data_IF_206178419388
#
_entry.id   IF_206178419388
#
_cell.length_a   1.000
_cell.length_b   1.000
_cell.length_c   1.000
_cell.angle_alpha   90.00
_cell.angle_beta   90.00
_cell.angle_gamma   90.00
#
_symmetry.space_group_name_H-M   'P 1'
#
loop_
_entity.id
_entity.type
_entity.pdbx_description
1 polymer ?
#
# COMPACT_ATOMS: atom_id res chain seq x y z
N UNK A 1 -2.52 -6.46 14.01
CA UNK A 1 -2.43 -6.03 13.16
C UNK A 1 -2.09 -6.82 11.68
N UNK A 2 -1.39 -8.01 12.14
CA UNK A 2 -1.83 -9.07 11.29
C UNK A 2 -2.85 -9.80 10.87
N UNK A 3 -3.68 -10.30 12.26
CA UNK A 3 -5.26 -10.34 11.92
C UNK A 3 -6.07 -9.58 10.88
N UNK A 4 -6.21 -8.14 11.02
CA UNK A 4 -6.60 -7.53 9.71
C UNK A 4 -5.90 -7.70 8.16
N UNK A 5 -4.55 -7.67 8.18
CA UNK A 5 -3.99 -8.57 7.03
C UNK A 5 -4.38 -9.97 6.78
N UNK A 6 -4.72 -10.59 7.23
CA UNK A 6 -4.97 -12.09 7.08
C UNK A 6 -6.96 -11.68 6.61
N UNK A 7 -7.56 -10.85 7.12
CA UNK A 7 -9.25 -10.53 7.08
C UNK A 7 -9.24 -10.33 6.00
N UNK A 8 -8.16 -8.88 5.57
CA UNK A 8 -8.51 -8.60 4.19
C UNK A 8 -7.99 -9.54 3.24
N UNK A 9 -7.23 -10.05 3.10
CA UNK A 9 -6.50 -11.44 1.95
C UNK A 9 -7.68 -12.38 2.06
N UNK A 10 -8.58 -12.86 3.37
CA UNK A 10 -9.51 -13.82 2.94
C UNK A 10 -10.30 -12.73 2.26
N UNK A 11 -11.27 -11.90 2.53
CA UNK A 11 -12.18 -11.45 1.93
C UNK A 11 -11.52 -10.64 0.16
N UNK A 12 -10.80 -10.87 0.19
CA UNK A 12 -10.28 -10.82 -1.39
C UNK A 12 -10.61 -11.70 -1.97
N UNK A 13 -10.48 -13.20 -1.66
CA UNK A 13 -10.48 -14.32 -1.65
C UNK A 13 -11.55 -14.49 -2.02
N UNK A 14 -12.52 -14.76 -1.45
CA UNK A 14 -13.96 -14.71 -0.98
C UNK A 14 -14.35 -13.66 -2.41
N UNK A 15 -14.78 -12.46 -1.79
CA UNK A 15 -15.21 -11.66 -2.59
C UNK A 15 -14.53 -11.09 -4.27
N UNK A 16 -13.68 -11.03 -4.54
CA UNK A 16 -12.97 -10.91 -5.42
C UNK A 16 -12.36 -11.96 -6.84
N UNK A 17 -12.64 -13.53 -5.78
CA UNK A 17 -12.08 -14.15 -6.74
C UNK A 17 -11.18 -14.25 -7.28
N UNK A 18 -10.04 -13.75 -6.47
CA UNK A 18 -8.78 -13.23 -7.14
C UNK A 18 -8.22 -14.55 -7.66
N UNK A 19 -6.96 -14.75 -8.28
CA UNK A 19 -6.18 -15.68 -9.01
C UNK A 19 -5.21 -16.01 -7.63
N UNK A 20 -4.57 -17.18 -7.68
CA UNK A 20 -3.39 -17.53 -6.82
C UNK A 20 -2.55 -16.34 -6.93
N UNK A 21 -2.19 -16.50 -7.94
CA UNK A 21 -0.75 -15.55 -8.12
C UNK A 21 -1.13 -13.95 -7.93
N UNK A 22 -2.10 -12.93 -7.73
CA UNK A 22 -2.33 -12.17 -7.45
C UNK A 22 -2.68 -12.15 -5.74
N UNK A 23 -2.95 -12.83 -5.42
CA UNK A 23 -2.72 -13.11 -4.03
C UNK A 23 -2.19 -13.15 -3.36
N UNK A 24 -1.12 -14.23 -4.04
CA UNK A 24 0.22 -13.90 -3.42
C UNK A 24 0.60 -12.72 -3.32
N UNK A 25 0.97 -12.08 -4.74
CA UNK A 25 1.53 -10.51 -4.61
C UNK A 25 0.74 -9.64 -3.33
N UNK A 26 -0.52 -9.93 -3.59
CA UNK A 26 -0.95 -9.32 -2.43
C UNK A 26 -0.34 -9.12 -0.81
N UNK A 27 -0.16 -10.69 -0.44
CA UNK A 27 0.02 -11.26 0.64
C UNK A 27 1.76 -11.00 0.98
N UNK A 28 2.64 -10.76 -0.10
CA UNK A 28 3.77 -10.45 -0.24
C UNK A 28 4.21 -8.58 0.17
N UNK A 29 2.96 -8.30 -0.56
CA UNK A 29 3.25 -6.35 0.00
C UNK A 29 2.93 -6.18 1.43
N UNK A 30 1.57 -7.00 1.93
CA UNK A 30 1.05 -6.79 3.14
C UNK A 30 2.16 -7.18 4.32
N UNK A 31 2.94 -8.57 3.87
CA UNK A 31 3.53 -8.66 4.78
C UNK A 31 5.04 -8.23 4.88
N UNK A 32 5.49 -7.00 4.01
CA UNK A 32 6.55 -6.53 3.67
C UNK A 32 6.26 -4.89 4.85
N UNK A 33 4.78 -4.74 4.45
CA UNK A 33 4.50 -3.70 4.88
C UNK A 33 4.55 -4.14 6.67
N UNK A 34 3.60 -5.44 6.99
CA UNK A 34 3.85 -5.75 8.36
C UNK A 34 5.38 -6.15 9.13
N UNK A 35 6.42 -6.38 8.07
CA UNK A 35 7.37 -6.34 8.90
C UNK A 35 8.01 -5.21 9.39
N UNK A 36 7.40 -4.22 8.61
CA UNK A 36 8.71 -2.84 8.70
C UNK A 36 7.95 -2.44 9.89
N UNK A 37 6.33 -2.05 9.92
CA UNK A 37 5.50 -2.03 11.11
C UNK A 37 6.85 -2.38 12.14
N UNK A 38 6.69 -3.47 12.29
CA UNK A 38 7.48 -4.14 13.74
C UNK A 38 8.46 -3.81 14.07
N UNK A 39 9.89 -3.47 13.12
CA UNK A 39 10.66 -2.82 12.79
C UNK A 39 10.48 -1.34 14.03
N UNK A 40 9.95 -0.83 13.36
CA UNK A 40 9.51 -0.03 13.83
C UNK A 40 9.03 0.54 15.13
N UNK A 41 8.54 -0.74 15.42
CA UNK A 41 7.64 -0.77 16.77
C UNK A 41 6.36 -0.29 16.82
N UNK A 42 5.27 -0.41 16.13
CA UNK A 42 4.32 0.55 15.79
C UNK A 42 2.85 -0.75 15.81
N UNK A 43 2.71 -0.66 16.75
CA UNK A 43 1.10 -1.64 17.11
C UNK A 43 0.08 -1.46 16.27
N UNK A 44 -0.20 -0.36 15.89
CA UNK A 44 -1.33 0.11 15.58
C UNK A 44 -1.50 1.02 14.42
N UNK A 45 -2.62 0.70 13.47
CA UNK A 45 -2.67 1.70 12.08
C UNK A 45 -2.98 3.65 12.32
N UNK A 46 -1.86 3.56 11.89
CA UNK A 46 -1.60 5.26 11.84
C UNK A 46 -1.67 5.82 10.47
N UNK A 47 -1.52 7.09 10.09
CA UNK A 47 -1.15 7.58 9.70
C UNK A 47 0.04 7.67 9.03
N UNK A 48 0.91 8.14 10.15
CA UNK A 48 2.37 8.16 10.06
C UNK A 48 2.91 7.47 9.37
N UNK A 49 2.54 5.97 9.66
CA UNK A 49 2.81 4.71 9.79
C UNK A 49 2.88 4.60 8.19
N UNK A 50 1.94 4.79 7.43
CA UNK A 50 1.74 4.82 6.30
C UNK A 50 2.76 5.11 5.34
N UNK A 51 3.07 6.60 5.46
CA UNK A 51 3.19 7.79 5.05
C UNK A 51 4.91 7.30 5.17
N UNK A 52 5.30 7.20 5.98
CA UNK A 52 6.55 6.77 6.22
C UNK A 52 6.77 5.06 5.72
N UNK A 53 6.01 4.42 5.72
CA UNK A 53 6.12 3.20 4.76
C UNK A 53 6.54 3.57 3.29
N UNK A 54 5.80 4.43 2.62
CA UNK A 54 5.61 5.00 1.43
C UNK A 54 6.81 5.84 1.41
N UNK A 55 7.33 6.81 2.13
CA UNK A 55 8.43 7.25 1.61
C UNK A 55 9.70 6.39 1.62
N UNK A 56 9.63 5.43 2.70
CA UNK A 56 10.79 3.90 2.78
C UNK A 56 10.85 3.50 1.11
N UNK A 57 9.33 3.00 0.91
CA UNK A 57 9.48 2.91 -0.24
C UNK A 57 10.01 3.65 -1.69
N UNK A 58 9.87 4.55 -1.77
CA UNK A 58 10.48 5.58 -2.62
C UNK A 58 12.09 5.73 -2.56
N UNK A 59 12.65 5.34 -1.87
CA UNK A 59 14.07 5.24 -1.12
C UNK A 59 14.79 4.05 -1.52
N UNK A 60 14.00 2.92 -1.75
CA UNK A 60 14.04 2.11 -2.57
C UNK A 60 14.33 1.96 -3.98
N UNK A 61 15.55 1.27 -4.37
CA UNK A 61 15.77 1.43 -6.17
C UNK A 61 14.47 0.05 -6.61
N UNK A 62 13.71 0.54 -6.50
CA UNK A 62 12.08 -0.26 -7.49
C UNK A 62 12.23 0.50 -8.75
N UNK A 63 11.56 -0.68 -9.64
CA UNK A 63 11.26 -0.34 -10.68
C UNK A 63 9.56 0.15 -10.59
N UNK A 64 9.62 1.14 -11.17
CA UNK A 64 8.36 1.77 -11.36
C UNK A 64 6.97 0.93 -11.23
N UNK A 65 6.48 0.22 -11.87
CA UNK A 65 5.57 -1.10 -11.56
C UNK A 65 5.85 -1.43 -10.64
N UNK A 66 6.64 -1.69 -10.09
CA UNK A 66 6.63 -2.71 -8.54
C UNK A 66 6.56 -1.66 -7.81
N UNK A 67 7.25 -0.04 -7.70
CA UNK A 67 6.07 0.34 -6.68
C UNK A 67 4.86 0.90 -6.54
N UNK A 68 3.97 0.91 -8.23
CA UNK A 68 2.90 1.49 -8.12
C UNK A 68 2.06 0.46 -7.75
N UNK A 69 2.89 -0.92 -8.15
CA UNK A 69 1.94 -2.07 -7.18
C UNK A 69 1.76 -2.28 -6.12
N UNK A 70 2.82 -1.83 -5.31
CA UNK A 70 2.76 -1.94 -3.87
C UNK A 70 2.02 -0.35 -3.19
N UNK A 71 2.22 0.21 -3.64
CA UNK A 71 0.81 1.70 -3.15
C UNK A 71 -0.55 0.96 -3.59
N UNK A 72 -0.74 0.51 -5.12
CA UNK A 72 -2.53 -0.26 -4.75
C UNK A 72 -2.64 -0.79 -3.88
N UNK A 73 -1.77 -1.90 -3.57
CA UNK A 73 -2.05 -2.87 -2.80
C UNK A 73 -2.65 -2.23 -1.29
N UNK A 74 -1.21 -1.84 -1.16
CA UNK A 74 -1.71 -0.79 0.56
C UNK A 74 -2.53 0.35 0.34
N UNK A 75 -3.39 0.93 -1.03
CA UNK A 75 -4.38 1.55 -0.88
C UNK A 75 -5.72 0.80 -0.31
N UNK A 76 -5.85 -0.40 -1.24
CA UNK A 76 -7.36 -1.72 -1.07
C UNK A 76 -7.10 -1.63 0.42
N UNK A 77 -6.07 -2.01 0.84
CA UNK A 77 -6.03 -2.52 2.15
C UNK A 77 -6.43 -1.02 3.71
N UNK A 78 -6.02 -0.12 2.79
CA UNK A 78 -6.18 1.11 3.66
C UNK A 78 -7.73 1.63 3.33
N UNK A 79 -8.01 1.45 2.69
CA UNK A 79 -9.80 1.48 2.12
C UNK A 79 -10.59 0.59 3.07
N UNK A 80 -10.07 -0.41 3.30
CA UNK A 80 -10.61 -1.85 4.08
C UNK A 80 -10.27 -1.45 5.77
N UNK A 81 -9.27 -0.71 6.19
CA UNK A 81 -9.01 -0.58 7.18
C UNK A 81 -10.44 0.86 7.80
N UNK A 82 -10.74 1.51 6.20
CA UNK A 82 -11.39 3.03 7.13
C UNK A 82 -12.53 1.88 6.94
N UNK A 83 -12.92 1.12 6.19
CA UNK A 83 -14.37 0.86 6.39
C UNK A 83 -14.48 -0.23 7.60
N UNK A 84 -13.58 -0.52 8.36
CA UNK A 84 -13.77 -1.58 9.49
C UNK A 84 -13.43 -0.04 10.72
N UNK A 85 -13.16 1.27 10.63
CA UNK A 85 -13.16 2.09 11.84
C UNK A 85 -11.58 1.59 12.02
N UNK A 86 -10.68 1.24 11.39
CA UNK A 86 -9.42 1.02 11.73
C UNK A 86 -8.64 2.58 11.76
N UNK A 87 -9.55 3.11 11.05
CA UNK A 87 -8.50 4.30 9.92
C UNK A 87 -9.51 5.30 9.78
N UNK A 88 -9.20 6.78 10.46
CA UNK A 88 -10.48 7.58 10.13
C UNK A 88 -10.31 8.25 8.46
N UNK A 89 -9.37 8.05 7.96
CA UNK A 89 -8.79 8.93 6.93
C UNK A 89 -8.12 8.19 6.08
N UNK A 90 -7.87 8.28 4.84
CA UNK A 90 -6.59 8.02 3.90
C UNK A 90 -5.45 8.79 3.99
N UNK A 91 -4.75 8.26 4.35
CA UNK A 91 -3.22 8.80 5.06
C UNK A 91 -2.39 9.05 3.61
N UNK A 92 -2.53 8.57 2.70
CA UNK A 92 -1.77 8.41 1.46
C UNK A 92 -2.11 9.35 0.22
N UNK A 93 -3.18 10.04 0.39
CA UNK A 93 -4.11 11.01 -0.02
C UNK A 93 -3.24 12.15 -0.30
N UNK A 94 -2.48 12.92 0.24
CA UNK A 94 -1.02 13.86 -0.15
C UNK A 94 0.18 13.18 -0.64
N UNK A 95 0.12 12.24 -0.37
CA UNK A 95 1.33 11.50 -0.92
C UNK A 95 0.69 11.22 -2.70
N UNK A 96 0.00 11.04 -2.54
CA UNK A 96 -0.43 10.58 -4.49
C UNK A 96 -0.45 11.79 -5.45
N UNK A 97 -0.82 13.18 -4.27
CA UNK A 97 -0.61 14.51 -5.29
C UNK A 97 1.21 14.88 -5.79
N UNK A 98 1.53 14.31 -4.37
CA UNK A 98 3.09 14.63 -4.51
C UNK A 98 3.85 13.20 -5.37
N UNK A 99 3.41 12.52 -5.42
CA UNK A 99 3.84 11.42 -6.49
C UNK A 99 3.62 11.75 -7.90
N UNK A 100 2.21 12.26 -8.08
CA UNK A 100 1.38 12.73 -9.44
C UNK A 100 2.66 13.79 -9.47
N UNK A 101 2.70 14.71 -8.99
CA UNK A 101 3.34 15.81 -9.42
C UNK A 101 4.83 15.88 -10.35
N UNK A 102 5.71 14.66 -9.39
CA UNK A 102 7.23 14.31 -9.96
C UNK A 102 6.96 13.20 -11.34
N UNK A 103 6.20 12.74 -11.34
CA UNK A 103 5.56 12.06 -12.39
C UNK A 103 5.02 12.44 -13.98
N UNK A 104 4.39 13.79 -13.54
CA UNK A 104 4.53 14.57 -14.86
C UNK A 104 5.43 14.94 -15.71
N UNK A 105 6.44 15.46 -15.38
CA UNK A 105 7.80 15.93 -15.69
C UNK A 105 8.32 15.09 -16.98
N UNK A 106 8.40 13.82 -16.67
CA UNK A 106 8.63 12.55 -17.30
C UNK A 106 7.55 12.32 -18.17
N UNK A 107 6.61 11.87 -17.34
CA UNK A 107 5.52 11.67 -18.63
C UNK A 107 5.38 12.30 -19.80
N UNK A 108 5.04 13.58 -19.93
CA UNK A 108 4.93 15.07 -20.65
C UNK A 108 5.86 14.17 -21.87
N UNK A 109 7.37 14.80 -21.53
CA UNK A 109 8.44 14.13 -22.37
C UNK A 109 8.64 12.72 -23.19
N UNK A 110 7.96 11.91 -22.38
CA UNK A 110 7.66 10.24 -23.24
C UNK A 110 6.82 10.49 -23.99
N UNK A 111 5.98 11.38 -24.05
CA UNK A 111 4.06 11.44 -24.60
C UNK A 111 4.74 11.63 -26.23
N UNK A 112 5.36 11.87 -26.32
CA UNK A 112 5.45 11.69 -27.11
C UNK A 112 5.66 11.73 -28.06
#
# INVERSE_FOLDING_TARGET
MKEQIEKYLEMLLAERNLAKNSLHAYEADLSNFYFYSKVQGCQKFNAELFQNYVKNLAKENLKNSSYLRKISTLRGFINYLIAEEHLDSDPLKNLSKIKAAKTLPKYLTNSE
#
